data_IF_718612254255
#
_entry.id   IF_718612254255
#
_cell.length_a   1.000
_cell.length_b   1.000
_cell.length_c   1.000
_cell.angle_alpha   90.00
_cell.angle_beta   90.00
_cell.angle_gamma   90.00
#
_symmetry.space_group_name_H-M   'P 1'
#
loop_
_entity.id
_entity.type
_entity.pdbx_description
1 polymer ?
#
# COMPACT_ATOMS: atom_id res chain seq x y z
N UNK A 1 8.65 -1.47 15.30
CA UNK A 1 7.53 -1.60 14.78
C UNK A 1 6.95 -0.82 13.99
N UNK A 2 6.11 -0.90 12.57
CA UNK A 2 5.49 0.17 11.96
C UNK A 2 4.22 0.62 12.71
N UNK A 3 4.89 2.56 12.98
CA UNK A 3 4.02 3.13 13.76
C UNK A 3 2.78 3.74 12.69
N UNK A 4 1.76 3.25 12.74
CA UNK A 4 0.33 3.82 12.19
C UNK A 4 0.56 4.85 11.61
N UNK A 5 0.76 5.89 12.76
CA UNK A 5 0.86 7.52 12.71
C UNK A 5 1.84 7.61 11.70
N UNK A 6 3.37 7.27 11.81
CA UNK A 6 4.17 7.48 10.91
C UNK A 6 3.74 7.19 9.16
N UNK A 7 3.06 6.31 9.23
CA UNK A 7 2.36 6.03 7.40
C UNK A 7 1.38 7.36 7.18
N UNK A 8 0.12 7.46 8.58
CA UNK A 8 -0.45 8.62 8.57
C UNK A 8 0.29 10.26 8.27
N UNK A 9 1.34 10.66 8.86
CA UNK A 9 1.43 11.62 8.54
C UNK A 9 2.43 11.60 7.30
N UNK A 10 3.30 10.70 7.02
CA UNK A 10 3.59 10.87 5.63
C UNK A 10 3.10 11.20 4.20
N UNK A 11 1.48 10.07 4.51
CA UNK A 11 0.71 10.10 3.88
C UNK A 11 0.04 11.50 3.82
N UNK A 12 -0.50 12.37 5.09
CA UNK A 12 -0.81 13.75 5.06
C UNK A 12 0.48 14.89 4.25
N UNK A 13 1.79 14.37 4.64
CA UNK A 13 2.88 15.54 4.07
C UNK A 13 2.74 14.79 2.25
N UNK A 14 2.84 14.29 1.92
CA UNK A 14 2.88 13.64 0.76
C UNK A 14 1.25 14.21 -0.20
N UNK A 15 0.70 14.50 0.55
CA UNK A 15 -1.04 14.56 -0.01
C UNK A 15 -1.45 16.19 -0.28
N UNK A 16 -0.07 17.17 0.06
CA UNK A 16 -0.54 18.15 0.08
C UNK A 16 -1.80 18.75 1.08
N UNK A 17 -2.01 18.00 1.74
CA UNK A 17 -3.12 18.81 2.68
C UNK A 17 -2.27 19.84 4.12
N UNK A 18 -1.16 20.25 3.51
CA UNK A 18 -0.35 20.99 4.87
C UNK A 18 -1.04 22.05 5.15
N UNK A 19 -1.91 22.43 4.60
CA UNK A 19 -2.79 23.99 4.49
C UNK A 19 -3.53 23.91 5.97
N UNK A 20 -4.38 22.90 6.83
CA UNK A 20 -4.89 22.53 7.48
C UNK A 20 -3.94 21.92 8.72
N UNK A 21 -4.18 22.34 9.43
CA UNK A 21 -3.51 22.33 11.24
C UNK A 21 -4.38 20.59 11.56
N UNK A 22 -3.21 19.65 11.52
CA UNK A 22 -3.85 18.55 11.43
C UNK A 22 -4.49 18.19 13.11
N UNK A 23 -3.69 18.97 13.86
CA UNK A 23 -3.99 18.90 15.34
C UNK A 23 -5.69 19.85 15.91
N UNK A 24 -6.69 20.13 14.63
CA UNK A 24 -7.60 20.93 14.72
C UNK A 24 -8.85 19.79 13.79
N UNK A 25 -8.19 19.29 12.85
CA UNK A 25 -9.09 18.27 12.07
C UNK A 25 -9.69 17.08 13.30
N UNK A 26 -11.23 16.74 13.08
CA UNK A 26 -11.47 15.44 13.06
C UNK A 26 -11.39 14.85 12.02
N UNK A 27 -10.67 13.61 13.03
CA UNK A 27 -10.09 12.36 11.42
C UNK A 27 -11.37 11.13 11.74
N UNK A 28 -11.68 10.58 10.83
CA UNK A 28 -12.14 9.29 10.98
C UNK A 28 -11.87 8.01 10.41
N UNK A 29 -11.47 6.90 11.02
CA UNK A 29 -10.60 5.69 10.53
C UNK A 29 -11.61 4.46 10.69
N UNK A 30 -12.16 4.14 9.38
CA UNK A 30 -12.86 3.05 9.34
C UNK A 30 -11.73 1.78 8.83
N UNK A 31 -11.91 0.55 9.80
CA UNK A 31 -10.97 -0.73 9.48
C UNK A 31 -12.09 -1.75 8.47
N UNK A 32 -11.78 -2.50 7.53
CA UNK A 32 -12.20 -3.38 7.01
C UNK A 32 -11.03 -4.82 6.70
N UNK A 33 -11.87 -5.50 7.00
CA UNK A 33 -11.16 -6.56 6.99
C UNK A 33 -10.90 -7.32 5.49
N UNK A 34 -11.88 -7.07 4.60
CA UNK A 34 -11.87 -7.68 3.50
C UNK A 34 -12.29 -6.47 2.56
N UNK A 35 -12.02 -5.79 0.80
CA UNK A 35 -12.81 -5.37 0.07
C UNK A 35 -12.45 -5.79 -1.37
N UNK A 36 -13.63 -5.58 -2.10
CA UNK A 36 -14.18 -6.21 -2.96
C UNK A 36 -13.45 -4.79 -4.28
N UNK A 37 -12.38 -5.53 -5.35
CA UNK A 37 -12.14 -4.59 -5.93
C UNK A 37 -12.82 -4.18 -7.36
N UNK A 38 -12.76 -3.41 -8.41
CA UNK A 38 -13.52 -2.80 -9.52
C UNK A 38 -13.28 -4.09 -10.56
N UNK A 39 -12.36 -5.08 -10.38
CA UNK A 39 -12.29 -6.72 -11.40
C UNK A 39 -12.89 -7.55 -10.90
N UNK A 40 -13.25 -7.38 -9.42
CA UNK A 40 -14.36 -8.01 -8.82
C UNK A 40 -13.66 -9.62 -8.06
N UNK A 41 -12.13 -9.15 -7.91
CA UNK A 41 -11.54 -9.75 -6.77
C UNK A 41 -11.44 -9.10 -5.51
N UNK A 42 -11.14 -9.92 -4.34
CA UNK A 42 -11.45 -9.39 -2.94
C UNK A 42 -9.87 -9.27 -2.53
N UNK A 43 -9.83 -8.11 -1.81
CA UNK A 43 -7.92 -8.15 -0.84
C UNK A 43 -8.74 -8.52 0.32
N UNK A 44 -7.67 -9.42 1.32
CA UNK A 44 -8.22 -9.41 2.72
C UNK A 44 -6.51 -8.79 3.27
N UNK A 45 -7.34 -8.55 4.16
CA UNK A 45 -6.39 -8.01 5.36
C UNK A 45 -6.52 -7.93 7.01
N UNK A 46 -6.54 -9.34 7.25
CA UNK A 46 -7.01 -9.55 8.37
C UNK A 46 -6.26 -11.13 9.39
N UNK A 47 -5.86 -10.77 10.53
CA UNK A 47 -5.20 -11.75 11.26
C UNK A 47 -6.24 -12.66 11.68
N UNK A 48 -7.67 -13.24 11.44
CA UNK A 48 -8.28 -13.95 12.01
C UNK A 48 -9.40 -14.51 10.90
N UNK A 49 -8.73 -14.52 9.88
CA UNK A 49 -9.91 -15.10 8.67
C UNK A 49 -9.29 -17.04 8.87
N UNK A 50 -10.80 -17.65 9.37
CA UNK A 50 -10.52 -18.94 9.82
C UNK A 50 -9.37 -19.61 10.49
N UNK A 51 -9.22 -18.77 11.79
CA UNK A 51 -8.15 -18.98 12.49
C UNK A 51 -6.52 -18.52 11.90
N UNK A 52 -6.28 -17.88 11.09
CA UNK A 52 -5.27 -18.14 9.91
C UNK A 52 -4.98 -16.25 10.08
N UNK A 53 -4.02 -15.89 9.81
CA UNK A 53 -4.14 -14.54 8.89
C UNK A 53 -3.67 -14.43 7.38
N UNK A 54 -5.06 -13.99 7.33
CA UNK A 54 -4.69 -13.66 5.23
C UNK A 54 -4.39 -11.92 5.07
N UNK A 55 -3.29 -12.10 4.29
CA UNK A 55 -3.38 -11.02 3.87
C UNK A 55 -2.24 -10.99 2.90
N UNK A 56 -3.22 -9.71 1.33
CA UNK A 56 -2.96 -10.21 0.12
C UNK A 56 -1.14 -9.91 0.10
N UNK A 57 -0.94 -10.38 -1.09
CA UNK A 57 0.73 -9.71 -1.41
C UNK A 57 -0.16 -8.63 -2.52
N UNK A 58 0.35 -7.83 -3.22
CA UNK A 58 0.01 -7.30 -4.34
C UNK A 58 1.15 -6.59 -5.27
N UNK A 59 0.90 -6.27 -6.53
CA UNK A 59 1.84 -5.77 -7.01
C UNK A 59 0.76 -4.09 -7.28
N UNK A 60 1.93 -3.25 -7.73
CA UNK A 60 1.77 -2.08 -7.51
C UNK A 60 2.37 -1.16 -8.81
N UNK A 61 1.61 -0.74 -9.23
CA UNK A 61 2.40 0.47 -10.98
C UNK A 61 2.76 1.64 -10.31
N UNK A 62 3.83 1.60 -9.88
CA UNK A 62 4.36 2.79 -10.15
C UNK A 62 4.70 3.52 -11.47
N UNK A 63 4.43 4.73 -11.44
CA UNK A 63 4.92 5.87 -12.59
C UNK A 63 6.51 6.44 -12.10
N UNK A 64 7.17 5.99 -12.56
CA UNK A 64 8.68 7.14 -12.55
C UNK A 64 8.84 7.38 -13.47
N UNK A 65 8.56 9.11 -13.65
CA UNK A 65 8.50 10.30 -14.14
C UNK A 65 10.12 10.26 -14.35
N UNK A 66 10.72 10.19 -15.59
CA UNK A 66 12.44 10.96 -15.39
C UNK A 66 12.39 11.85 -16.11
N UNK A 67 13.14 12.87 -16.61
CA UNK A 67 13.69 13.93 -17.26
C UNK A 67 13.14 13.45 -18.93
N UNK A 68 13.45 11.98 -18.92
CA UNK A 68 13.44 11.52 -20.34
C UNK A 68 12.51 10.32 -20.91
N UNK A 69 12.05 10.30 -19.76
CA UNK A 69 11.12 8.81 -20.02
C UNK A 69 9.54 8.78 -19.03
N UNK A 70 8.26 8.17 -19.33
CA UNK A 70 7.81 7.29 -18.01
C UNK A 70 7.64 6.20 -18.10
N UNK A 71 8.39 5.49 -17.80
CA UNK A 71 8.82 4.03 -17.45
C UNK A 71 7.57 3.97 -15.75
N UNK A 72 6.83 2.79 -16.42
CA UNK A 72 6.25 1.72 -15.41
C UNK A 72 7.20 0.47 -14.77
N UNK A 73 7.44 1.05 -13.42
CA UNK A 73 7.76 0.00 -12.85
C UNK A 73 7.29 -0.84 -11.83
N UNK A 74 6.86 -1.84 -11.29
CA UNK A 74 6.17 -2.78 -11.10
C UNK A 74 7.13 -2.98 -9.27
N UNK A 75 5.96 -1.82 -8.11
CA UNK A 75 6.31 -2.35 -7.05
C UNK A 75 5.87 -3.52 -6.02
N UNK A 76 6.41 -4.57 -5.51
CA UNK A 76 5.55 -5.27 -4.46
C UNK A 76 5.58 -5.58 -3.21
N UNK A 77 3.91 -5.56 -2.45
CA UNK A 77 4.12 -4.97 -1.67
C UNK A 77 2.98 -6.10 -0.85
N UNK A 78 2.89 -6.08 0.54
CA UNK A 78 1.91 -7.10 1.51
C UNK A 78 1.00 -6.25 2.06
N UNK A 79 -0.14 -6.38 1.69
CA UNK A 79 -1.52 -5.64 2.42
C UNK A 79 -1.40 -5.68 3.71
N UNK A 80 -1.33 -5.22 4.96
CA UNK A 80 -1.21 -5.15 6.41
C UNK A 80 -2.54 -4.64 6.95
N UNK A 81 -3.36 -3.92 6.23
CA UNK A 81 -4.71 -3.40 6.68
C UNK A 81 -5.19 -2.81 5.53
N UNK A 82 -6.36 -2.70 5.69
CA UNK A 82 -7.50 -1.76 4.95
C UNK A 82 -8.17 -0.52 5.77
N UNK A 83 -8.23 0.46 5.32
CA UNK A 83 -8.83 1.81 5.80
C UNK A 83 -9.60 2.76 5.01
N UNK A 84 -10.68 3.35 5.43
CA UNK A 84 -11.08 4.47 4.84
C UNK A 84 -10.88 5.69 6.11
N UNK A 85 -10.44 6.34 5.39
CA UNK A 85 -9.95 8.01 6.02
C UNK A 85 -10.83 8.90 5.50
N UNK A 86 -11.59 9.46 6.71
CA UNK A 86 -12.37 10.42 6.50
C UNK A 86 -11.68 12.09 7.65
N UNK A 87 -11.91 12.97 6.24
CA UNK A 87 -11.29 14.50 7.08
C UNK A 87 -11.74 15.71 6.10
N UNK A 88 -11.89 16.72 6.35
CA UNK A 88 -12.12 17.91 5.85
C UNK A 88 -13.84 17.89 4.25
N UNK A 89 -14.69 16.51 5.05
CA UNK A 89 -15.64 16.01 3.87
C UNK A 89 -15.13 15.18 2.77
N UNK A 90 -13.35 14.89 3.08
CA UNK A 90 -13.40 14.09 1.62
C UNK A 90 -12.56 12.57 2.16
N UNK A 91 -13.14 11.65 1.25
CA UNK A 91 -12.83 10.31 2.11
C UNK A 91 -11.84 9.77 0.92
N UNK A 92 -11.11 9.08 2.05
CA UNK A 92 -9.80 8.08 1.62
C UNK A 92 -9.88 6.89 1.48
N UNK A 93 -10.10 5.72 0.36
CA UNK A 93 -9.85 4.89 0.69
C UNK A 93 -8.01 4.10 0.54
N UNK A 94 -7.66 4.51 1.61
CA UNK A 94 -6.36 3.52 1.52
C UNK A 94 -5.98 2.29 2.38
N UNK A 95 -4.71 1.88 1.86
CA UNK A 95 -4.34 0.52 2.09
C UNK A 95 -2.76 0.55 2.52
N UNK A 96 -2.52 0.01 3.98
CA UNK A 96 -1.27 -0.18 4.83
C UNK A 96 -0.36 -1.43 4.11
N UNK A 97 0.46 -0.99 3.25
CA UNK A 97 1.62 -1.78 2.91
C UNK A 97 2.59 -1.99 3.25
N UNK A 98 3.42 -3.17 3.26
CA UNK A 98 4.66 -3.40 3.89
C UNK A 98 5.46 -3.93 2.79
N UNK A 99 6.64 -3.35 2.24
CA UNK A 99 7.66 -3.46 1.04
C UNK A 99 7.99 -5.10 0.92
N UNK A 100 8.06 -5.23 -0.53
CA UNK A 100 8.83 -6.13 -1.08
C UNK A 100 10.30 -5.99 -1.38
N UNK A 101 11.52 -6.34 -1.45
CA UNK A 101 12.41 -6.00 -2.56
C UNK A 101 12.69 -7.18 -2.93
N UNK A 102 13.70 -7.02 -4.39
CA UNK A 102 14.60 -7.94 -4.97
C UNK A 102 15.54 -8.83 -3.67
N UNK A 103 15.84 -9.85 -4.12
CA UNK A 103 16.41 -10.50 -2.62
C UNK A 103 18.00 -10.04 -3.47
N UNK A 104 17.96 -10.04 -4.73
CA UNK A 104 19.62 -9.60 -5.14
C UNK A 104 19.52 -8.02 -6.05
N UNK A 105 20.13 -7.64 -6.23
CA UNK A 105 20.41 -6.30 -7.12
C UNK A 105 20.82 -6.96 -8.38
N UNK A 106 20.97 -7.84 -8.94
CA UNK A 106 21.42 -8.19 -10.43
C UNK A 106 19.89 -8.40 -10.93
N UNK A 107 19.15 -7.85 -11.85
CA UNK A 107 17.95 -8.39 -12.69
C UNK A 107 17.90 -10.03 -13.22
N UNK A 108 19.13 -10.27 -13.56
CA UNK A 108 19.20 -11.85 -13.68
C UNK A 108 18.80 -12.76 -12.89
N UNK A 109 18.87 -12.53 -11.79
CA UNK A 109 18.31 -12.84 -10.50
C UNK A 109 17.15 -12.63 -9.77
N UNK A 110 16.34 -11.50 -10.33
CA UNK A 110 15.42 -10.52 -9.87
C UNK A 110 13.85 -12.30 -9.82
N UNK A 111 14.19 -13.09 -10.97
CA UNK A 111 12.97 -14.15 -10.86
C UNK A 111 13.40 -15.50 -10.79
N UNK A 112 12.89 -16.40 -10.10
CA UNK A 112 13.34 -17.69 -9.89
C UNK A 112 11.91 -18.56 -10.17
N UNK A 113 12.21 -19.18 -11.07
CA UNK A 113 10.97 -19.98 -11.95
C UNK A 113 10.16 -19.26 -12.36
N UNK A 114 10.13 -18.35 -12.77
CA UNK A 114 9.53 -16.91 -13.37
C UNK A 114 8.72 -16.22 -12.29
N UNK A 115 8.96 -16.35 -11.25
CA UNK A 115 8.02 -15.73 -10.18
C UNK A 115 9.11 -14.98 -9.33
N UNK A 116 8.56 -13.74 -8.84
CA UNK A 116 9.36 -12.36 -8.23
C UNK A 116 10.50 -13.01 -7.57
N UNK A 117 12.10 -12.90 -7.13
CA UNK A 117 12.35 -13.43 -5.68
C UNK A 117 12.90 -12.39 -4.73
N UNK A 118 11.79 -12.03 -4.32
CA UNK A 118 11.73 -10.79 -3.12
C UNK A 118 12.24 -11.13 -1.84
N UNK A 119 12.60 -9.93 -0.80
CA UNK A 119 12.59 -9.97 0.58
C UNK A 119 11.46 -8.85 1.09
N UNK A 120 10.94 -9.29 2.21
CA UNK A 120 10.07 -8.21 3.08
C UNK A 120 11.03 -7.14 3.27
N UNK A 121 11.04 -6.07 3.64
CA UNK A 121 11.18 -4.99 3.91
C UNK A 121 10.70 -4.38 5.76
N UNK A 122 11.22 -3.82 6.14
CA UNK A 122 10.62 -2.98 7.49
C UNK A 122 10.47 -1.72 7.13
N UNK A 123 9.71 -1.20 5.67
CA UNK A 123 9.10 -0.25 4.96
C UNK A 123 7.63 0.13 4.81
N UNK A 124 6.88 0.61 5.03
CA UNK A 124 6.01 0.67 5.52
C UNK A 124 5.29 2.15 5.03
N UNK A 125 4.39 2.12 3.77
CA UNK A 125 3.57 3.11 3.43
C UNK A 125 1.88 2.84 3.10
N UNK A 126 0.94 3.94 3.50
CA UNK A 126 -0.46 4.15 3.07
C UNK A 126 -0.65 4.88 1.33
N UNK A 127 -1.00 3.36 0.70
CA UNK A 127 -0.99 3.47 -0.35
C UNK A 127 -2.89 3.85 -1.05
N UNK A 128 -3.18 4.79 -1.30
CA UNK A 128 -4.32 4.60 -2.37
C UNK A 128 -5.21 3.55 -2.95
N UNK A 129 -6.34 3.30 -2.96
CA UNK A 129 -6.17 1.30 -3.13
C UNK A 129 -6.81 1.42 -4.35
N UNK A 130 -6.80 2.58 -5.20
CA UNK A 130 -7.15 2.57 -7.02
C UNK A 130 -5.31 1.96 -7.61
N UNK A 131 -4.24 2.35 -6.85
CA UNK A 131 -2.77 1.57 -7.26
C UNK A 131 -2.52 0.57 -7.32
N UNK A 132 -3.37 -0.40 -6.73
CA UNK A 132 -3.59 -1.98 -6.32
C UNK A 132 -3.97 -2.59 -7.64
N UNK A 133 -2.89 -3.28 -8.55
CA UNK A 133 -2.85 -3.98 -9.68
C UNK A 133 -3.09 -5.58 -8.85
N UNK A 134 -3.73 -6.67 -9.27
CA UNK A 134 -3.69 -7.59 -8.86
C UNK A 134 -2.96 -8.73 -10.16
N UNK A 135 -1.72 -9.00 -9.66
CA UNK A 135 -1.42 -10.33 -10.92
C UNK A 135 -2.02 -11.84 -10.63
#
# INVERSE_FOLDING_TARGET
MANLQNCLNTWFEISNNAEDDLNKLSIWIELYKSIKLENGQRIYATKNFYQRSHFANVAIEVKRTTNYSEEKELCFGKVLLLLQLTYNNAIYSLVLVQWYDFKYQYSRRHYKYDNPYVKLLAEFNLVPLNFLQHE
#
